data_IF_111415832272
#
_entry.id   IF_111415832272
#
_cell.length_a   1.000
_cell.length_b   1.000
_cell.length_c   1.000
_cell.angle_alpha   90.00
_cell.angle_beta   90.00
_cell.angle_gamma   90.00
#
_symmetry.space_group_name_H-M   'P 1'
#
loop_
_entity.id
_entity.type
_entity.pdbx_description
1 polymer ?
#
# COMPACT_ATOMS: atom_id res chain seq x y z
N UNK A 1 -13.19 -19.25 -0.87
CA UNK A 1 -13.09 -19.49 -0.07
C UNK A 1 -12.00 -19.75 1.42
N UNK A 2 -10.91 -20.03 0.62
CA UNK A 2 -10.04 -19.84 1.96
C UNK A 2 -9.76 -18.93 2.50
N UNK A 3 -9.50 -17.94 1.87
CA UNK A 3 -8.93 -15.98 1.86
C UNK A 3 -9.71 -16.22 3.32
N UNK A 4 -11.34 -16.65 3.29
CA UNK A 4 -12.58 -16.29 4.22
C UNK A 4 -12.16 -16.90 5.93
N UNK A 5 -11.78 -17.68 5.70
CA UNK A 5 -11.08 -18.88 6.81
C UNK A 5 -10.16 -18.40 7.50
N UNK A 6 -9.27 -18.01 6.82
CA UNK A 6 -8.03 -17.41 7.40
C UNK A 6 -8.03 -16.04 7.62
N UNK A 7 -8.59 -15.44 7.14
CA UNK A 7 -8.97 -13.88 7.31
C UNK A 7 -10.47 -13.43 7.62
N UNK A 8 -11.56 -14.19 8.95
CA UNK A 8 -13.05 -13.68 8.89
C UNK A 8 -13.21 -12.30 9.19
N UNK A 9 -12.19 -11.45 9.45
CA UNK A 9 -12.15 -10.13 9.85
C UNK A 9 -12.56 -9.44 8.37
N UNK A 10 -12.25 -10.04 7.10
CA UNK A 10 -12.09 -9.81 5.73
C UNK A 10 -13.99 -9.47 5.57
N UNK A 11 -14.88 -10.45 6.40
CA UNK A 11 -16.48 -10.10 6.03
C UNK A 11 -16.96 -8.60 6.50
N UNK A 12 -16.12 -8.17 7.52
CA UNK A 12 -16.37 -6.97 7.87
C UNK A 12 -16.39 -6.15 6.65
N UNK A 13 -15.45 -5.78 5.62
CA UNK A 13 -15.24 -4.99 4.06
C UNK A 13 -16.33 -5.45 3.38
N UNK A 14 -16.57 -3.79 3.07
CA UNK A 14 -17.56 -3.86 1.99
C UNK A 14 -17.28 -4.42 1.07
N UNK A 15 -17.70 -5.21 0.14
CA UNK A 15 -17.70 -6.04 -1.50
C UNK A 15 -17.11 -4.97 -1.95
N UNK A 16 -17.45 -3.85 -2.37
CA UNK A 16 -17.25 -2.57 -3.31
C UNK A 16 -15.86 -2.52 -2.81
N UNK A 17 -15.43 -2.71 -1.63
CA UNK A 17 -13.99 -2.09 -1.35
C UNK A 17 -13.07 -3.65 -1.62
N UNK A 18 -13.42 -4.61 -1.55
CA UNK A 18 -12.44 -5.96 -1.98
C UNK A 18 -12.67 -5.67 -3.74
N UNK A 19 -13.52 -5.54 -4.36
CA UNK A 19 -13.35 -5.65 -5.63
C UNK A 19 -12.25 -4.29 -5.86
N UNK A 20 -12.58 -3.32 -5.42
CA UNK A 20 -11.31 -2.00 -5.47
C UNK A 20 -10.16 -2.34 -5.34
N UNK A 21 -9.81 -3.28 -4.40
CA UNK A 21 -8.57 -3.80 -3.76
C UNK A 21 -8.15 -5.10 -4.54
N UNK A 22 -9.01 -5.37 -5.31
CA UNK A 22 -8.40 -6.73 -6.02
C UNK A 22 -8.04 -6.01 -7.46
N UNK A 23 -8.62 -5.44 -7.75
CA UNK A 23 -8.75 -4.42 -9.18
C UNK A 23 -7.22 -4.15 -8.99
N UNK A 24 -6.79 -3.30 -8.14
CA UNK A 24 -5.60 -2.58 -8.09
C UNK A 24 -4.49 -3.63 -7.46
N UNK A 25 -4.37 -4.32 -6.88
CA UNK A 25 -2.81 -5.21 -6.70
C UNK A 25 -2.77 -6.38 -7.50
N UNK A 26 -4.45 -7.26 -8.63
CA UNK A 26 -3.96 -8.07 -9.60
C UNK A 26 -3.63 -7.52 -11.08
N UNK A 27 -4.04 -5.98 -10.90
CA UNK A 27 -4.46 -5.09 -12.59
C UNK A 27 -2.99 -3.93 -12.35
N UNK A 28 -2.75 -2.93 -11.06
CA UNK A 28 -1.84 -2.12 -10.67
C UNK A 28 -0.59 -2.89 -10.81
N UNK A 29 -0.54 -3.44 -9.15
CA UNK A 29 0.42 -3.89 -8.48
C UNK A 29 1.20 -5.35 -8.97
N UNK A 30 0.18 -5.55 -9.81
CA UNK A 30 0.70 -7.09 -10.18
C UNK A 30 0.97 -8.52 -9.41
N UNK A 31 0.54 -8.35 -8.47
CA UNK A 31 0.25 -9.37 -7.85
C UNK A 31 -0.53 -10.55 -7.87
N UNK A 32 0.33 -11.68 -7.33
CA UNK A 32 -0.26 -13.13 -8.24
C UNK A 32 -1.72 -13.32 -6.54
N UNK A 33 -2.50 -14.21 -7.75
CA UNK A 33 -3.63 -14.33 -6.71
C UNK A 33 -3.77 -15.19 -5.46
N UNK A 34 -2.48 -16.13 -5.59
CA UNK A 34 -1.98 -16.71 -4.10
C UNK A 34 -1.18 -15.97 -3.15
N UNK A 35 -0.61 -14.79 -3.49
CA UNK A 35 0.14 -14.17 -2.60
C UNK A 35 -1.34 -13.15 -2.04
N UNK A 36 -2.39 -12.95 -2.65
CA UNK A 36 -3.61 -12.27 -2.00
C UNK A 36 -4.42 -13.46 -0.80
N UNK A 37 -4.35 -14.62 -1.55
CA UNK A 37 -4.94 -15.81 -0.60
C UNK A 37 -4.12 -15.96 0.46
N UNK A 38 -2.86 -15.54 0.58
CA UNK A 38 -1.92 -15.92 1.52
C UNK A 38 -2.00 -14.78 2.30
N UNK A 39 -2.04 -13.42 1.85
CA UNK A 39 -2.21 -12.34 2.63
C UNK A 39 -3.51 -11.15 2.73
N UNK A 40 -4.39 -12.23 3.05
CA UNK A 40 -5.64 -11.24 2.98
C UNK A 40 -6.06 -10.22 3.47
N UNK A 41 -5.00 -9.68 4.48
CA UNK A 41 -5.25 -8.40 5.33
C UNK A 41 -4.61 -7.26 4.24
N UNK A 42 -3.94 -7.31 3.20
CA UNK A 42 -3.96 -6.27 2.22
C UNK A 42 -5.64 -5.65 1.30
N UNK A 43 -6.61 -6.28 1.62
CA UNK A 43 -7.58 -6.25 1.41
C UNK A 43 -8.40 -5.54 2.39
N UNK A 44 -8.06 -5.75 3.64
CA UNK A 44 -8.68 -4.53 4.89
C UNK A 44 -8.18 -3.85 4.73
N UNK A 45 -7.04 -3.05 4.24
CA UNK A 45 -6.23 -1.84 4.88
C UNK A 45 -7.02 -0.91 3.80
N UNK A 46 -7.17 0.31 4.28
CA UNK A 46 -7.58 1.95 3.39
C UNK A 46 -7.07 1.47 2.19
N UNK A 47 -7.47 1.51 1.25
CA UNK A 47 -6.64 1.98 -0.21
C UNK A 47 -6.26 3.02 -0.06
N UNK A 48 -7.81 4.13 -0.02
CA UNK A 48 -6.70 6.03 -0.35
C UNK A 48 -6.03 6.12 0.68
N UNK A 49 -6.36 5.97 2.14
CA UNK A 49 -5.04 6.34 3.26
C UNK A 49 -3.91 5.82 3.66
N UNK A 50 -4.15 4.87 2.79
CA UNK A 50 -2.74 3.45 3.16
C UNK A 50 -2.20 2.93 1.99
N UNK A 51 -2.89 2.24 1.04
CA UNK A 51 -2.18 1.27 0.37
C UNK A 51 -2.34 2.05 -0.79
N UNK A 52 -2.31 3.25 -1.31
CA UNK A 52 -2.52 3.87 -2.98
C UNK A 52 -0.98 4.85 -2.38
N UNK A 53 -0.87 5.90 -1.10
CA UNK A 53 0.20 6.60 -0.76
C UNK A 53 1.51 5.43 -0.42
N UNK A 54 1.62 4.56 0.08
CA UNK A 54 2.70 3.63 0.40
C UNK A 54 3.21 3.02 -1.22
N UNK A 55 2.04 2.93 -2.09
CA UNK A 55 2.07 2.52 -3.45
C UNK A 55 3.41 3.23 -4.63
N UNK A 56 2.34 4.85 -3.96
CA UNK A 56 3.48 5.75 -4.85
C UNK A 56 4.99 5.93 -4.47
N UNK A 57 5.02 6.35 -3.00
CA UNK A 57 6.22 6.00 -2.74
C UNK A 57 7.35 5.09 -2.73
N UNK A 58 6.59 3.77 -3.33
CA UNK A 58 7.43 2.68 -3.34
C UNK A 58 7.97 2.77 -4.75
N UNK A 59 6.81 3.05 -5.79
CA UNK A 59 7.27 3.88 -7.16
C UNK A 59 8.22 4.69 -7.57
N UNK A 60 7.94 5.84 -6.78
CA UNK A 60 9.28 7.25 -6.83
C UNK A 60 10.52 6.36 -6.19
N UNK A 61 10.56 5.53 -5.03
CA UNK A 61 12.21 4.91 -4.52
C UNK A 61 12.67 4.36 -5.70
N UNK A 62 12.12 3.59 -6.48
CA UNK A 62 12.12 2.64 -8.01
C UNK A 62 12.94 3.32 -8.80
N UNK A 63 11.64 4.44 -9.06
CA UNK A 63 12.27 5.01 -10.11
C UNK A 63 13.41 5.71 -10.17
N UNK A 64 13.73 6.05 -9.05
CA UNK A 64 14.92 6.98 -8.91
C UNK A 64 16.37 5.74 -8.01
N UNK A 65 16.12 4.94 -7.89
CA UNK A 65 17.25 3.46 -8.00
C UNK A 65 17.41 3.89 -6.36
N UNK A 66 17.01 4.63 -5.81
CA UNK A 66 17.30 4.67 -4.05
C UNK A 66 17.69 3.70 -3.24
N UNK A 67 17.35 2.38 -3.52
CA UNK A 67 16.99 1.20 -3.39
C UNK A 67 17.88 0.26 -3.96
N UNK A 68 19.19 -0.79 -3.69
CA UNK A 68 19.54 -1.78 -4.26
C UNK A 68 18.79 -2.78 -4.85
N UNK A 69 17.88 -3.15 -3.14
CA UNK A 69 16.41 -4.26 -3.99
C UNK A 69 15.35 -3.92 -3.62
N UNK A 70 14.16 -4.28 -4.31
CA UNK A 70 12.83 -4.47 -4.29
C UNK A 70 12.89 -4.42 -2.61
N UNK A 71 12.07 -3.41 -2.52
CA UNK A 71 11.13 -3.25 -1.05
C UNK A 71 10.33 -4.72 -1.06
N UNK A 72 9.58 -5.70 -0.12
CA UNK A 72 8.58 -6.14 -0.36
C UNK A 72 7.31 -5.33 0.17
N UNK A 73 6.25 -5.14 -1.04
CA UNK A 73 4.92 -4.52 -1.55
C UNK A 73 4.48 -4.59 0.07
N UNK A 74 4.02 -6.02 0.15
CA UNK A 74 3.54 -7.01 1.82
C UNK A 74 4.05 -6.12 2.89
N UNK A 75 4.94 -6.39 3.40
CA UNK A 75 5.91 -5.75 4.39
C UNK A 75 5.09 -3.82 4.38
N UNK A 76 5.74 -3.36 3.64
CA UNK A 76 5.77 -1.61 3.21
C UNK A 76 4.05 -1.04 3.70
N UNK A 77 3.36 -2.11 3.15
CA UNK A 77 1.68 -1.71 3.92
C UNK A 77 1.43 -2.17 4.76
N UNK A 78 2.05 -3.54 5.21
CA UNK A 78 1.90 -3.93 6.98
C UNK A 78 2.33 -3.16 8.16
N UNK A 79 3.41 -2.31 7.51
CA UNK A 79 4.07 -1.19 8.59
C UNK A 79 3.44 -0.02 9.41
N UNK A 80 3.62 0.17 10.97
CA UNK A 80 2.91 1.24 11.15
C UNK A 80 3.10 2.60 10.28
N UNK A 81 2.55 3.52 10.48
CA UNK A 81 2.81 5.36 9.87
C UNK A 81 4.12 5.18 10.18
N UNK A 82 4.55 5.92 11.27
CA UNK A 82 6.04 5.87 11.93
C UNK A 82 7.08 5.33 10.95
N UNK A 83 6.97 3.99 11.21
CA UNK A 83 8.35 2.89 10.44
C UNK A 83 7.87 3.18 9.18
N UNK A 84 7.05 3.40 8.13
CA UNK A 84 6.80 3.28 6.91
C UNK A 84 7.52 4.52 6.71
N UNK A 85 7.27 5.75 6.89
CA UNK A 85 8.07 6.95 6.85
C UNK A 85 9.34 6.84 7.37
N UNK A 86 9.70 6.26 8.67
CA UNK A 86 11.32 6.13 8.69
C UNK A 86 11.98 5.44 7.72
N UNK A 87 11.19 4.36 6.96
CA UNK A 87 12.52 3.37 6.53
C UNK A 87 11.80 4.08 4.54
N UNK A 88 10.86 4.33 4.42
CA UNK A 88 10.81 4.96 2.77
C UNK A 88 10.67 6.01 2.49
N UNK A 89 10.46 6.93 3.59
CA UNK A 89 10.86 8.51 3.31
C UNK A 89 11.65 9.26 3.92
N UNK A 90 11.79 9.13 4.96
CA UNK A 90 13.07 9.84 5.47
C UNK A 90 14.76 8.86 5.63
N UNK A 91 14.53 8.15 5.39
CA UNK A 91 15.63 7.46 4.83
C UNK A 91 16.76 7.86 3.81
N UNK A 92 15.77 8.80 2.67
CA UNK A 92 16.65 9.09 1.89
C UNK A 92 16.56 10.97 2.03
N UNK A 93 17.71 11.43 3.19
CA UNK A 93 17.24 13.14 3.07
C UNK A 93 17.34 13.64 2.05
N UNK A 94 17.78 13.66 1.17
CA UNK A 94 17.71 14.29 -0.28
C UNK A 94 16.48 14.01 -1.81
N UNK A 95 15.79 12.91 -1.22
CA UNK A 95 14.75 12.84 -1.81
C UNK A 95 13.80 13.22 -1.11
N UNK A 96 13.59 13.42 0.50
CA UNK A 96 13.11 13.14 1.47
C UNK A 96 11.59 14.11 1.21
N UNK A 97 11.59 15.49 0.89
CA UNK A 97 10.47 16.04 0.33
C UNK A 97 9.74 15.44 -0.48
N UNK A 98 10.41 15.30 -1.68
CA UNK A 98 9.37 14.61 -2.80
C UNK A 98 8.71 13.13 -2.54
N UNK A 99 9.16 12.14 -1.63
CA UNK A 99 9.27 11.22 -1.37
C UNK A 99 7.04 11.37 0.26
N UNK A 100 8.09 12.46 0.61
CA UNK A 100 6.53 12.90 1.54
C UNK A 100 5.59 13.89 0.30
N UNK A 101 5.71 14.49 -0.24
CA UNK A 101 4.60 15.10 -1.12
C UNK A 101 4.06 13.77 -1.60
N UNK A 102 4.78 13.07 -2.25
CA UNK A 102 4.44 11.66 -2.83
C UNK A 102 3.41 10.43 -1.86
N UNK A 103 3.64 10.44 -0.65
CA UNK A 103 2.85 10.11 0.60
C UNK A 103 1.19 11.13 0.46
N UNK A 104 1.72 12.53 0.43
CA UNK A 104 0.79 13.27 1.15
C UNK A 104 -0.45 13.79 0.06
N UNK A 105 -0.14 13.74 -1.13
CA UNK A 105 -0.87 14.30 -2.52
C UNK A 105 -2.33 13.31 -2.54
N UNK A 106 -2.48 12.22 -1.52
CA UNK A 106 -3.67 11.57 -1.78
C UNK A 106 -4.31 11.60 -0.49
N UNK A 107 -3.53 12.43 0.68
CA UNK A 107 -4.62 12.60 1.66
C UNK A 107 -5.24 14.01 1.69
N UNK A 108 -4.95 15.03 0.39
CA UNK A 108 -5.31 16.17 0.45
C UNK A 108 -7.07 16.56 -0.62
N UNK A 109 -7.37 15.17 -1.05
CA UNK A 109 -8.19 14.71 -2.02
C UNK A 109 -9.52 14.79 -1.12
N UNK A 110 -9.59 14.44 0.35
CA UNK A 110 -10.67 14.40 0.75
C UNK A 110 -11.00 15.66 2.16
N UNK A 111 -11.18 16.99 1.60
CA UNK A 111 -11.49 17.36 2.19
C UNK A 111 -12.18 18.95 1.67
N UNK A 112 -13.76 18.68 0.98
CA UNK A 112 -14.46 19.14 0.08
C UNK A 112 -15.97 18.25 0.02
N UNK A 113 -16.59 18.01 0.90
CA UNK A 113 -18.25 17.67 0.91
C UNK A 113 -18.51 17.66 2.27
#
# INVERSE_FOLDING_TARGET
>A
MEMFRIAPSLFRTSEKKIRLGLEFFLGTVKLTESTLVQHPSLLMFSMEKRVIPRYKVLQLIKSKKLVKKEPSFYSAICFREHVFLEKYVLRFPESAEELLMAYKVHSLDVGEE
#
